data_IF_035424225395
#
_entry.id   IF_035424225395
#
_cell.length_a   1.000
_cell.length_b   1.000
_cell.length_c   1.000
_cell.angle_alpha   90.00
_cell.angle_beta   90.00
_cell.angle_gamma   90.00
#
_symmetry.space_group_name_H-M   'P 1'
#
loop_
_entity.id
_entity.type
_entity.pdbx_description
1 polymer ?
#
# COMPACT_ATOMS: atom_id res chain seq x y z
N UNK A 1 -16.68 -24.23 11.70
CA UNK A 1 -14.96 -24.31 11.09
C UNK A 1 -14.30 -23.04 11.79
N UNK A 2 -13.82 -23.05 13.22
CA UNK A 2 -13.43 -21.51 13.57
C UNK A 2 -11.67 -21.94 13.37
N UNK A 3 -10.99 -21.79 12.28
CA UNK A 3 -9.65 -22.16 12.58
C UNK A 3 -8.31 -21.47 12.11
N UNK A 4 -9.44 -19.37 12.31
CA UNK A 4 -8.21 -18.62 12.04
C UNK A 4 -7.76 -17.92 13.36
N UNK A 5 -7.57 -18.53 14.05
CA UNK A 5 -6.95 -18.04 15.86
C UNK A 5 -5.72 -19.13 16.30
N UNK A 6 -6.00 -20.07 15.93
CA UNK A 6 -4.56 -20.83 16.20
C UNK A 6 -3.13 -20.62 15.56
N UNK A 7 -3.44 -20.52 14.20
CA UNK A 7 -2.18 -20.29 13.30
C UNK A 7 -0.74 -19.45 14.06
N UNK A 8 -1.51 -17.90 14.46
CA UNK A 8 -0.19 -17.57 15.38
C UNK A 8 0.52 -17.53 16.42
N UNK A 9 -0.21 -18.77 16.96
CA UNK A 9 0.37 -18.94 18.14
C UNK A 9 1.85 -20.29 17.59
N UNK A 10 1.04 -20.64 16.40
CA UNK A 10 1.93 -21.59 15.54
C UNK A 10 3.09 -20.93 15.00
N UNK A 11 3.34 -19.71 14.60
CA UNK A 11 4.04 -19.03 13.83
C UNK A 11 5.35 -19.16 14.64
N UNK A 12 6.66 -19.55 13.87
CA UNK A 12 7.55 -19.63 14.95
C UNK A 12 8.63 -18.46 14.57
N UNK A 13 8.23 -17.77 16.18
CA UNK A 13 9.01 -16.25 15.75
C UNK A 13 8.29 -15.07 15.05
N UNK A 14 6.71 -14.48 15.27
CA UNK A 14 6.45 -13.71 14.71
C UNK A 14 7.10 -12.12 14.66
N UNK A 15 7.12 -11.46 13.21
CA UNK A 15 8.23 -10.28 13.19
C UNK A 15 6.68 -8.97 13.34
N UNK A 16 6.96 -7.92 13.89
CA UNK A 16 6.20 -6.95 13.45
C UNK A 16 6.67 -5.92 12.67
N UNK A 17 6.20 -5.90 11.28
CA UNK A 17 6.81 -5.28 10.29
C UNK A 17 6.74 -4.04 10.47
N UNK A 18 5.88 -3.09 10.96
CA UNK A 18 5.09 -1.95 11.55
C UNK A 18 3.72 -1.61 11.11
N UNK A 19 3.13 -0.33 11.13
CA UNK A 19 1.79 -0.03 10.71
C UNK A 19 1.49 0.13 9.22
N UNK A 20 0.50 0.25 8.77
CA UNK A 20 0.14 0.44 7.45
C UNK A 20 -1.84 0.94 7.51
N UNK A 21 -1.82 2.15 6.61
CA UNK A 21 -3.18 2.30 6.49
C UNK A 21 -4.29 1.44 5.62
N UNK A 22 -3.66 0.18 5.11
CA UNK A 22 -4.77 -0.47 4.21
C UNK A 22 -4.16 -1.19 3.69
N UNK A 23 -4.32 -2.59 3.27
CA UNK A 23 -4.54 -3.33 2.05
C UNK A 23 -5.22 -3.27 1.03
N UNK A 24 -4.37 -3.32 -0.08
CA UNK A 24 -5.13 -3.29 -1.00
C UNK A 24 -5.36 -4.30 -1.41
N UNK A 25 -4.89 -5.33 -1.55
CA UNK A 25 -5.11 -7.04 -2.03
C UNK A 25 -3.68 -7.70 -2.62
N UNK A 26 -3.45 -8.80 -3.29
CA UNK A 26 -2.84 -9.67 -3.52
C UNK A 26 -2.46 -9.49 -4.88
N UNK A 27 -1.71 -9.19 -5.75
CA UNK A 27 -1.53 -9.14 -7.06
C UNK A 27 -0.37 -10.36 -7.44
N UNK A 28 -0.49 -11.12 -8.41
CA UNK A 28 0.87 -11.18 -9.55
C UNK A 28 1.12 -10.75 -10.99
N UNK A 29 1.98 -10.28 -10.64
CA UNK A 29 2.21 -9.31 -12.06
C UNK A 29 2.25 -9.71 -13.19
N UNK A 30 2.82 -11.38 -13.01
CA UNK A 30 2.92 -12.25 -14.23
C UNK A 30 3.25 -13.53 -13.75
N UNK A 31 2.67 -14.50 -14.83
CA UNK A 31 2.64 -15.83 -14.35
C UNK A 31 3.78 -16.76 -13.28
N UNK A 32 4.73 -16.30 -13.94
CA UNK A 32 6.04 -17.05 -13.93
C UNK A 32 6.88 -16.38 -12.23
N UNK A 33 5.96 -15.08 -12.07
CA UNK A 33 6.55 -14.26 -10.81
C UNK A 33 5.64 -14.48 -9.77
N UNK A 34 6.30 -14.04 -8.47
CA UNK A 34 5.81 -14.56 -6.81
C UNK A 34 4.39 -13.52 -6.90
N UNK A 35 3.68 -13.98 -6.25
CA UNK A 35 2.72 -13.07 -5.98
C UNK A 35 3.27 -11.74 -4.24
N UNK A 36 2.86 -10.60 -4.78
CA UNK A 36 2.85 -9.59 -3.75
C UNK A 36 1.88 -9.20 -3.20
N UNK A 37 1.70 -8.98 -2.33
CA UNK A 37 0.89 -8.39 -1.08
C UNK A 37 1.16 -6.48 -1.15
N UNK A 38 -0.09 -6.06 -1.67
CA UNK A 38 0.11 -4.39 -1.94
C UNK A 38 -0.49 -3.53 -0.58
N UNK A 39 -0.09 -2.90 0.53
CA UNK A 39 -0.38 -2.20 0.83
C UNK A 39 -0.13 -0.80 1.07
N UNK A 40 -1.29 0.19 1.93
CA UNK A 40 -1.46 1.62 1.69
C UNK A 40 -0.30 1.74 2.89
N UNK A 41 0.49 2.34 2.95
CA UNK A 41 1.83 2.80 3.55
C UNK A 41 1.50 4.16 4.25
N UNK A 42 1.18 5.34 3.17
CA UNK A 42 0.45 6.87 3.40
C UNK A 42 -0.52 6.89 2.39
N UNK A 43 -1.62 8.27 3.27
CA UNK A 43 -2.22 8.67 2.69
C UNK A 43 -2.56 9.99 3.37
N UNK A 44 -3.46 10.96 2.49
CA UNK A 44 -3.32 12.81 3.22
C UNK A 44 -5.17 12.21 2.47
N UNK A 45 -5.86 13.16 3.89
CA UNK A 45 -6.87 13.75 3.41
C UNK A 45 -7.20 14.55 2.63
N UNK A 46 -8.04 14.62 1.30
CA UNK A 46 -8.17 15.64 0.29
C UNK A 46 -9.13 16.59 0.73
N UNK A 47 -10.50 15.36 1.49
CA UNK A 47 -11.49 16.19 1.24
C UNK A 47 -12.73 15.58 2.42
N UNK A 48 -13.76 16.32 2.58
CA UNK A 48 -14.74 15.63 3.28
C UNK A 48 -16.29 15.95 2.64
N UNK A 49 -16.93 14.24 2.60
CA UNK A 49 -18.13 14.52 2.37
C UNK A 49 -19.54 14.74 3.64
N UNK A 50 -20.40 15.09 2.99
CA UNK A 50 -21.58 15.37 4.10
C UNK A 50 -21.47 13.99 5.11
N UNK A 51 -21.47 14.45 6.36
CA UNK A 51 -21.50 13.22 7.44
C UNK A 51 -19.99 13.26 8.19
N UNK A 52 -19.19 14.07 7.64
CA UNK A 52 -17.83 13.79 8.27
C UNK A 52 -17.23 13.08 8.14
N UNK A 53 -17.44 12.28 6.40
CA UNK A 53 -16.47 11.44 6.24
C UNK A 53 -15.41 11.75 5.47
N UNK A 54 -14.24 11.46 6.09
CA UNK A 54 -12.91 11.66 5.16
C UNK A 54 -13.11 10.93 3.93
N UNK A 55 -12.47 11.50 3.03
CA UNK A 55 -11.95 11.32 1.72
C UNK A 55 -10.51 11.02 1.59
N UNK A 56 -10.02 9.97 1.38
CA UNK A 56 -8.66 10.09 1.49
C UNK A 56 -7.31 9.81 0.15
N UNK A 57 -6.53 10.59 -0.40
CA UNK A 57 -5.47 9.88 -1.29
C UNK A 57 -4.81 8.84 -1.13
N UNK A 58 -4.42 8.07 -1.24
CA UNK A 58 -3.36 7.30 -1.28
C UNK A 58 -2.30 7.60 -1.98
N UNK A 59 -0.87 8.65 -0.60
CA UNK A 59 0.27 8.97 -1.36
C UNK A 59 1.63 7.63 -1.78
N UNK A 60 1.12 6.53 -0.87
CA UNK A 60 2.56 5.59 -1.05
C UNK A 60 2.02 4.28 -0.83
N UNK A 61 2.45 3.54 -0.96
CA UNK A 61 2.01 1.87 -1.22
C UNK A 61 3.75 1.16 -1.08
N UNK A 62 3.44 0.34 -0.28
CA UNK A 62 4.33 -0.60 -0.09
C UNK A 62 3.96 -2.24 -0.51
N UNK A 63 4.64 -2.62 -1.00
CA UNK A 63 4.80 -4.29 -2.17
C UNK A 63 5.43 -5.01 -1.50
N UNK A 64 5.14 -6.04 -0.71
CA UNK A 64 5.67 -7.26 -0.04
C UNK A 64 5.36 -8.54 -1.04
N UNK A 65 6.88 -8.88 -1.72
CA UNK A 65 6.93 -10.13 -2.06
C UNK A 65 6.30 -11.63 -1.13
N UNK A 66 5.27 -12.66 -1.60
CA UNK A 66 4.92 -13.26 -0.46
C UNK A 66 5.75 -14.69 -0.98
N UNK A 67 6.76 -14.48 -0.46
CA UNK A 67 7.97 -15.54 -0.61
C UNK A 67 8.83 -15.75 0.69
N UNK A 68 9.43 -16.93 0.84
CA UNK A 68 10.43 -17.32 2.16
C UNK A 68 11.43 -16.46 2.00
N UNK A 69 11.76 -15.53 1.55
CA UNK A 69 12.73 -14.48 1.70
C UNK A 69 12.43 -13.24 2.58
N UNK A 70 13.39 -13.56 3.53
CA UNK A 70 13.14 -12.18 4.61
C UNK A 70 12.71 -11.23 3.92
N UNK A 71 11.88 -10.48 4.66
CA UNK A 71 11.16 -8.88 4.66
C UNK A 71 12.18 -8.09 4.55
N UNK A 72 12.37 -7.21 3.44
CA UNK A 72 12.70 -6.27 3.21
C UNK A 72 12.41 -5.17 4.12
N UNK A 73 13.37 -4.33 3.67
CA UNK A 73 13.73 -2.98 4.93
C UNK A 73 12.09 -2.07 4.06
N UNK A 74 10.78 -2.52 4.66
CA UNK A 74 9.25 -1.58 3.90
C UNK A 74 9.60 -0.27 4.74
N UNK A 75 10.24 0.43 5.45
CA UNK A 75 10.57 1.32 6.11
C UNK A 75 8.82 1.92 6.85
N UNK A 76 8.17 0.67 7.36
CA UNK A 76 6.94 1.26 8.12
C UNK A 76 7.30 2.03 9.40
N UNK A 77 5.91 2.49 9.73
CA UNK A 77 5.87 3.10 11.06
C UNK A 77 6.11 2.25 12.01
N UNK A 78 7.05 2.59 12.89
CA UNK A 78 7.32 1.28 14.08
C UNK A 78 5.95 1.65 14.80
N UNK A 79 5.27 -0.09 15.13
CA UNK A 79 4.46 -0.36 16.12
C UNK A 79 4.73 0.01 17.67
N UNK A 80 3.96 0.97 18.42
CA UNK A 80 3.99 0.89 19.84
C UNK A 80 4.34 -0.39 20.75
N UNK A 81 3.57 -1.13 20.30
CA UNK A 81 3.46 -2.40 21.09
C UNK A 81 4.61 -3.43 20.94
N UNK A 82 5.76 -3.49 19.73
CA UNK A 82 6.57 -4.25 19.49
C UNK A 82 7.55 -3.67 19.17
N UNK A 83 7.41 -2.34 18.57
CA UNK A 83 9.07 -1.51 18.91
C UNK A 83 9.03 -0.40 19.99
N UNK A 84 8.78 -0.56 21.07
CA UNK A 84 9.12 -0.07 22.16
C UNK A 84 10.43 0.06 22.61
N UNK A 85 11.10 1.76 22.76
CA UNK A 85 12.38 1.80 22.44
C UNK A 85 13.24 1.92 21.65
N UNK A 86 12.75 1.80 20.56
CA UNK A 86 13.79 2.25 18.94
C UNK A 86 13.44 3.37 18.43
N UNK A 87 13.68 4.32 19.24
CA UNK A 87 13.65 6.33 19.15
C UNK A 87 15.24 6.89 19.07
N UNK A 88 15.88 5.85 17.02
CA UNK A 88 17.11 7.14 17.56
C UNK A 88 18.37 5.79 17.14
N UNK A 89 18.44 4.83 16.64
CA UNK A 89 20.02 5.32 16.48
C UNK A 89 21.22 6.20 15.58
N UNK A 90 21.54 6.69 16.35
CA UNK A 90 22.44 7.96 16.35
C UNK A 90 22.69 7.98 14.26
N UNK A 91 22.24 9.02 13.82
CA UNK A 91 22.62 9.81 13.05
C UNK A 91 24.69 10.01 13.17
N UNK A 92 25.46 8.90 12.24
CA UNK A 92 26.60 9.50 12.18
C UNK A 92 26.71 10.12 10.87
N UNK A 93 26.96 11.95 10.56
CA UNK A 93 26.99 12.90 9.53
C UNK A 93 28.05 12.45 8.36
N UNK A 94 27.05 12.97 7.29
CA UNK A 94 27.43 13.33 6.47
C UNK A 94 26.69 14.33 5.56
N UNK A 95 26.25 15.12 5.52
CA UNK A 95 25.44 15.90 4.22
C UNK A 95 26.62 16.20 3.34
N UNK A 96 26.15 16.81 2.05
CA UNK A 96 25.09 17.21 1.07
C UNK A 96 24.38 16.39 -0.05
N UNK A 97 23.16 16.78 -0.29
CA UNK A 97 22.89 16.84 -1.56
C UNK A 97 21.59 16.36 -2.41
N UNK A 98 20.52 17.36 -2.90
CA UNK A 98 19.38 16.78 -2.60
C UNK A 98 19.11 16.19 -4.21
N UNK A 99 18.04 14.94 -4.69
CA UNK A 99 17.88 14.40 -5.39
C UNK A 99 18.74 13.76 -6.07
N UNK A 100 17.82 12.41 -5.80
CA UNK A 100 18.58 11.04 -6.56
C UNK A 100 18.85 9.52 -5.45
N UNK A 101 17.97 9.99 -4.28
CA UNK A 101 18.47 8.55 -3.32
C UNK A 101 17.08 7.11 -3.21
N UNK A 102 16.57 7.03 -4.63
CA UNK A 102 16.04 5.77 -5.19
C UNK A 102 17.08 4.78 -5.70
N UNK A 103 18.22 4.75 -5.78
CA UNK A 103 18.50 3.96 -6.35
C UNK A 103 20.37 3.26 -6.29
N UNK A 104 20.88 3.37 -4.99
CA UNK A 104 22.09 2.82 -4.42
C UNK A 104 21.46 1.89 -3.11
N UNK A 105 21.57 0.50 -4.39
CA UNK A 105 22.74 -0.94 -3.11
C UNK A 105 22.13 -1.42 -4.46
N UNK A 106 23.13 -1.95 -5.48
CA UNK A 106 23.18 -2.85 -6.81
C UNK A 106 24.67 -3.16 -6.99
N UNK A 107 25.71 -3.50 -6.16
CA UNK A 107 26.95 -4.14 -7.07
C UNK A 107 27.79 -4.28 -5.40
N UNK A 108 28.06 -5.18 -5.25
CA UNK A 108 29.46 -6.44 -5.98
C UNK A 108 29.08 -7.94 -5.60
N UNK A 109 28.63 -8.93 -6.11
CA UNK A 109 29.30 -9.98 -6.28
C UNK A 109 30.11 -10.48 -7.58
N UNK A 110 31.15 -10.43 -7.54
CA UNK A 110 31.99 -10.69 -8.98
C UNK A 110 32.20 -12.74 -8.33
N UNK A 111 31.41 -13.57 -9.33
CA UNK A 111 31.73 -14.65 -8.68
C UNK A 111 31.95 -15.25 -10.13
N UNK A 112 32.99 -15.24 -10.88
CA UNK A 112 33.63 -16.55 -11.61
C UNK A 112 33.36 -18.18 -11.08
N UNK A 113 32.49 -19.02 -11.87
CA UNK A 113 32.89 -20.41 -12.01
C UNK A 113 32.15 -20.83 -13.25
N UNK A 114 32.65 -21.37 -14.28
CA UNK A 114 32.00 -22.80 -15.31
C UNK A 114 30.57 -22.74 -15.38
N UNK A 115 30.75 -22.20 -16.74
CA UNK A 115 30.57 -23.10 -17.98
C UNK A 115 29.44 -24.54 -17.98
N UNK A 116 28.49 -24.17 -17.90
CA UNK A 116 27.12 -24.85 -17.95
C UNK A 116 25.73 -24.40 -17.79
N UNK A 117 25.83 -23.53 -17.09
CA UNK A 117 24.41 -22.79 -17.02
C UNK A 117 24.05 -21.60 -17.46
N UNK A 118 24.64 -20.93 -18.49
CA UNK A 118 24.61 -19.60 -19.31
C UNK A 118 23.02 -19.90 -19.96
N UNK A 119 22.11 -20.70 -20.03
CA UNK A 119 20.72 -20.33 -20.45
C UNK A 119 19.80 -20.26 -19.34
N UNK A 120 19.73 -20.65 -17.69
CA UNK A 120 19.43 -20.45 -16.73
C UNK A 120 19.48 -19.20 -15.72
N UNK A 121 20.71 -18.80 -15.82
CA UNK A 121 21.33 -17.59 -15.68
C UNK A 121 20.87 -16.05 -15.86
N UNK A 122 21.03 -16.43 -17.65
CA UNK A 122 19.85 -15.27 -18.44
C UNK A 122 18.32 -15.40 -17.82
N UNK A 123 18.14 -16.35 -18.59
CA UNK A 123 16.32 -16.06 -18.15
C UNK A 123 16.19 -15.76 -16.65
N UNK A 124 16.99 -16.18 -15.51
CA UNK A 124 16.31 -14.93 -14.23
C UNK A 124 16.56 -13.59 -14.20
N UNK A 125 18.06 -13.65 -15.11
CA UNK A 125 18.13 -11.93 -15.13
C UNK A 125 16.95 -10.69 -16.11
N UNK A 126 16.44 -11.62 -16.93
CA UNK A 126 15.19 -10.80 -18.07
C UNK A 126 14.28 -11.34 -17.01
N UNK A 127 13.82 -12.27 -16.17
CA UNK A 127 12.30 -12.21 -14.91
C UNK A 127 12.70 -10.79 -14.10
N UNK A 128 13.86 -11.02 -13.42
CA UNK A 128 14.38 -10.32 -12.02
C UNK A 128 14.51 -8.30 -12.67
N UNK A 129 13.91 -8.18 -14.44
CA UNK A 129 14.40 -6.98 -14.61
C UNK A 129 13.04 -6.79 -15.28
N UNK A 130 12.23 -7.71 -15.62
CA UNK A 130 10.79 -7.50 -16.44
C UNK A 130 10.15 -7.04 -14.38
N UNK A 131 10.14 -7.79 -13.32
CA UNK A 131 9.50 -7.90 -12.19
C UNK A 131 9.38 -6.36 -11.93
N UNK A 132 11.17 -5.75 -12.26
CA UNK A 132 11.28 -4.71 -11.01
C UNK A 132 10.67 -3.52 -12.32
N UNK A 133 10.86 -3.29 -13.71
CA UNK A 133 10.00 -2.24 -14.79
C UNK A 133 8.24 -2.89 -14.02
N UNK A 134 7.38 -4.03 -13.90
CA UNK A 134 6.14 -3.77 -13.51
C UNK A 134 5.95 -3.59 -11.95
N UNK A 135 7.12 -3.86 -10.89
CA UNK A 135 6.77 -3.05 -9.89
C UNK A 135 6.86 -1.16 -9.97
N UNK A 136 7.96 -0.74 -10.76
CA UNK A 136 7.92 0.70 -11.28
C UNK A 136 7.17 1.07 -11.73
N UNK A 137 5.95 0.73 -12.52
CA UNK A 137 5.28 1.70 -13.41
C UNK A 137 3.82 1.27 -12.20
N UNK A 138 3.87 0.29 -11.26
CA UNK A 138 2.16 -0.04 -10.54
C UNK A 138 2.71 1.24 -9.14
N UNK A 139 4.00 1.13 -8.98
CA UNK A 139 4.68 2.19 -7.73
C UNK A 139 4.14 3.55 -8.48
N UNK A 140 4.23 3.95 -9.67
CA UNK A 140 3.89 5.53 -10.41
C UNK A 140 2.82 5.59 -10.40
N UNK A 141 1.85 4.34 -10.63
CA UNK A 141 0.42 4.31 -10.79
C UNK A 141 -0.22 5.02 -9.84
N UNK A 142 0.15 4.29 -8.48
CA UNK A 142 -0.26 4.85 -7.11
C UNK A 142 0.15 6.12 -6.66
N UNK A 143 1.25 6.79 -7.06
CA UNK A 143 2.03 7.61 -6.53
C UNK A 143 2.21 8.98 -6.98
N UNK A 144 2.13 8.86 -8.49
CA UNK A 144 2.29 9.92 -9.75
C UNK A 144 1.07 10.24 -10.34
N UNK A 145 0.15 9.23 -10.31
CA UNK A 145 -1.21 9.31 -11.41
C UNK A 145 -1.86 10.20 -10.30
N UNK A 146 -2.03 10.30 -8.83
CA UNK A 146 -2.96 11.12 -8.05
C UNK A 146 -4.28 10.35 -8.42
N UNK A 147 -4.23 9.22 -8.97
CA UNK A 147 -5.73 8.66 -8.86
C UNK A 147 -6.53 7.87 -8.14
N UNK A 148 -6.06 7.52 -7.08
CA UNK A 148 -6.63 6.55 -6.43
C UNK A 148 -6.70 6.91 -5.06
N UNK A 149 -8.29 7.30 -4.07
CA UNK A 149 -9.09 7.67 -3.39
C UNK A 149 -10.09 6.50 -2.32
N UNK A 150 -9.85 6.75 -1.12
CA UNK A 150 -11.08 5.93 -0.75
C UNK A 150 -11.63 6.86 0.39
N UNK A 151 -12.56 5.92 1.18
CA UNK A 151 -12.88 6.52 2.62
C UNK A 151 -13.26 4.90 3.16
N UNK A 152 -13.21 5.28 4.41
CA UNK A 152 -13.20 4.25 5.57
C UNK A 152 -14.66 3.65 5.97
N UNK A 153 -15.30 4.88 6.27
CA UNK A 153 -17.21 4.97 6.28
C UNK A 153 -17.93 5.42 5.12
N UNK A 154 -17.21 5.35 4.10
CA UNK A 154 -18.41 6.12 2.56
C UNK A 154 -17.65 5.19 1.17
N UNK A 155 -18.89 4.64 0.90
CA UNK A 155 -18.42 4.10 -0.53
C UNK A 155 -18.06 5.37 -1.80
N UNK A 156 -16.78 5.33 -2.11
CA UNK A 156 -16.59 6.14 -3.51
C UNK A 156 -17.18 5.64 -4.18
N UNK A 157 -17.34 4.23 -4.58
CA UNK A 157 -17.66 3.58 -6.21
C UNK A 157 -19.08 3.83 -6.28
N UNK A 158 -20.19 3.79 -5.19
CA UNK A 158 -21.40 4.38 -5.59
C UNK A 158 -21.49 5.75 -6.15
N UNK A 159 -22.46 6.26 -6.94
CA UNK A 159 -22.90 7.65 -6.96
C UNK A 159 -23.74 8.03 -5.23
N UNK A 160 -24.09 9.36 -5.22
CA UNK A 160 -24.86 9.85 -3.68
C UNK A 160 -26.16 9.25 -4.43
N UNK A 161 -26.47 9.55 -5.27
CA UNK A 161 -28.12 9.44 -5.40
C UNK A 161 -28.27 7.80 -5.22
N UNK A 162 -27.23 6.80 -5.87
CA UNK A 162 -27.34 5.66 -5.28
C UNK A 162 -27.89 5.04 -3.85
N UNK A 163 -26.68 5.97 -3.22
CA UNK A 163 -26.41 5.51 -1.86
C UNK A 163 -27.74 6.12 -1.25
N UNK A 164 -28.50 6.94 -1.89
CA UNK A 164 -29.12 7.82 -0.57
C UNK A 164 -30.75 6.75 -0.74
N UNK A 165 -30.69 6.17 -2.00
CA UNK A 165 -31.43 4.98 -2.02
C UNK A 165 -31.71 4.01 -1.18
N UNK A 166 -30.06 3.20 -1.06
CA UNK A 166 -29.99 2.21 0.35
C UNK A 166 -30.05 3.07 1.93
N UNK A 167 -29.87 4.23 1.72
CA UNK A 167 -29.43 4.91 3.52
C UNK A 167 -31.00 5.19 4.50
N UNK A 168 -31.76 5.05 2.80
CA UNK A 168 -32.90 6.03 3.65
C UNK A 168 -34.46 5.58 3.61
N UNK A 169 -35.24 4.93 4.17
CA UNK A 169 -36.47 5.16 5.47
C UNK A 169 -37.57 5.01 4.02
N UNK A 170 -39.09 4.24 4.60
CA UNK A 170 -40.00 3.53 3.85
C UNK A 170 -40.55 5.17 3.46
N UNK A 171 -40.13 6.21 3.11
CA UNK A 171 -40.57 7.72 2.86
C UNK A 171 -40.25 8.05 1.40
N UNK A 172 -41.12 8.04 0.83
CA UNK A 172 -41.05 8.48 -0.50
C UNK A 172 -39.98 9.97 -1.06
N UNK A 173 -39.81 9.68 -2.27
CA UNK A 173 -38.53 10.72 -2.48
C UNK A 173 -39.17 12.37 -2.46
N UNK A 174 -40.70 12.79 -2.32
CA UNK A 174 -41.07 13.87 -2.20
C UNK A 174 -41.36 14.46 -0.52
N UNK A 175 -40.96 13.16 0.26
CA UNK A 175 -40.81 13.50 2.10
C UNK A 175 -39.22 13.74 2.67
N UNK A 176 -38.37 13.75 1.62
CA UNK A 176 -36.46 13.74 1.52
C UNK A 176 -36.67 15.15 1.61
N UNK A 177 -36.96 16.16 2.98
CA UNK A 177 -36.81 17.32 3.01
C UNK A 177 -34.98 17.38 1.96
N UNK A 178 -34.82 18.31 1.02
CA UNK A 178 -33.51 19.21 0.75
C UNK A 178 -33.60 20.52 1.68
N UNK A 179 -32.41 20.25 2.58
CA UNK A 179 -32.43 21.39 3.44
C UNK A 179 -31.97 22.65 2.29
N UNK A 180 -32.72 23.70 1.94
CA UNK A 180 -33.17 24.98 1.41
C UNK A 180 -32.72 25.74 2.38
N UNK A 181 -32.02 26.24 3.06
CA UNK A 181 -31.15 26.64 4.41
C UNK A 181 -29.86 28.02 3.54
N UNK A 182 -29.56 27.85 2.59
CA UNK A 182 -28.89 28.73 1.95
C UNK A 182 -28.69 29.54 0.97
N UNK A 183 -30.16 30.15 0.60
CA UNK A 183 -30.41 30.50 -0.65
C UNK A 183 -31.62 31.47 -0.37
N UNK A 184 -31.02 32.60 1.46
CA UNK A 184 -32.23 33.67 1.09
C UNK A 184 -31.01 34.70 1.83
N UNK A 185 -29.96 35.27 1.07
CA UNK A 185 -29.62 36.43 1.25
C UNK A 185 -29.85 37.49 0.32
N UNK A 186 -31.21 38.49 0.91
CA UNK A 186 -31.69 39.25 -0.11
C UNK A 186 -32.58 40.25 1.24
#
# INVERSE_FOLDING_TARGET
SSSAATDLLLAWNPICLGLIEGIIGKIQLHTDLPWWLLLIRQKVVVGKLPGDHDVCKITKIVAIPLSEAEPQDLDLEPCKKHHFGIYKTEKITQSPDDSKFLLRTFTQIKTNVSSSNKKKVKESKEKERLERRLLEELFKMFMDADSFYYSLTYDLTNSVQRQSACEKTNLPLWKKKIPIEQFTGY
#
